data_IF_938618866170
#
_entry.id   IF_938618866170
#
_cell.length_a   1.000
_cell.length_b   1.000
_cell.length_c   1.000
_cell.angle_alpha   90.00
_cell.angle_beta   90.00
_cell.angle_gamma   90.00
#
_symmetry.space_group_name_H-M   'P 1'
#
loop_
_entity.id
_entity.type
_entity.pdbx_description
1 polymer ?
#
# COMPACT_ATOMS: atom_id res chain seq x y z
N UNK A 1 13.46 3.13 1.99
CA UNK A 1 13.00 4.37 2.66
C UNK A 1 11.84 4.40 3.29
N UNK A 2 11.98 4.95 4.73
CA UNK A 2 10.82 4.28 5.34
C UNK A 2 9.76 6.07 5.53
N UNK A 3 8.56 5.67 5.05
CA UNK A 3 8.18 7.30 4.74
C UNK A 3 7.58 7.63 5.60
N UNK A 4 8.19 8.50 6.29
CA UNK A 4 7.75 9.56 7.71
C UNK A 4 7.57 10.93 7.32
N UNK A 5 6.56 11.67 7.20
CA UNK A 5 6.33 12.83 6.79
C UNK A 5 8.16 13.48 6.59
N UNK A 6 7.84 13.80 5.26
CA UNK A 6 8.29 14.89 4.35
C UNK A 6 8.36 15.85 4.92
N UNK A 7 9.29 16.55 5.62
CA UNK A 7 9.55 17.76 6.41
C UNK A 7 9.79 18.17 5.33
N UNK A 8 9.53 18.91 4.58
CA UNK A 8 10.20 20.31 3.98
C UNK A 8 11.06 20.12 2.42
N UNK A 9 10.63 20.17 1.44
CA UNK A 9 11.37 21.19 0.54
C UNK A 9 10.77 20.90 -0.69
N UNK A 10 10.66 22.25 -1.73
CA UNK A 10 9.86 22.13 -2.68
C UNK A 10 9.68 21.68 -3.47
N UNK A 11 8.18 21.20 -3.63
CA UNK A 11 7.50 21.14 -5.08
C UNK A 11 7.98 21.39 -6.19
N UNK A 12 8.71 20.90 -7.29
CA UNK A 12 8.91 21.19 -8.48
C UNK A 12 7.89 21.24 -9.80
N UNK A 13 6.99 21.75 -9.82
CA UNK A 13 5.73 22.09 -10.80
C UNK A 13 6.80 21.37 -12.20
N UNK A 14 6.52 19.87 -12.47
CA UNK A 14 5.96 19.73 -14.01
C UNK A 14 6.78 17.76 -13.68
N UNK A 15 5.97 17.02 -13.11
CA UNK A 15 6.05 15.41 -12.81
C UNK A 15 5.41 14.40 -14.08
N UNK A 16 5.63 14.15 -15.44
CA UNK A 16 5.16 13.56 -15.97
C UNK A 16 4.48 11.81 -15.06
N UNK A 17 3.17 12.16 -15.18
CA UNK A 17 2.50 11.23 -14.92
C UNK A 17 2.60 9.50 -15.26
N UNK A 18 2.89 9.96 -16.37
CA UNK A 18 2.01 8.48 -17.36
C UNK A 18 2.59 7.08 -17.80
N UNK A 19 3.09 6.79 -15.90
CA UNK A 19 3.53 5.02 -16.43
C UNK A 19 3.28 4.04 -15.21
N UNK A 20 2.11 4.74 -14.53
CA UNK A 20 2.25 3.44 -13.30
C UNK A 20 1.17 3.57 -12.55
N UNK A 21 0.88 2.16 -12.56
CA UNK A 21 -0.23 1.51 -12.22
C UNK A 21 -0.06 1.58 -10.55
N UNK A 22 -0.84 2.30 -9.36
CA UNK A 22 -0.63 1.52 -8.23
C UNK A 22 -1.12 0.44 -7.80
N UNK A 23 -1.42 -0.91 -7.88
CA UNK A 23 -2.55 -1.54 -7.10
C UNK A 23 -2.38 -1.60 -5.27
N UNK A 24 -3.50 -1.33 -4.88
CA UNK A 24 -3.99 -1.48 -3.63
C UNK A 24 -4.95 -2.78 -3.10
N UNK A 25 -4.37 -3.53 -2.57
CA UNK A 25 -4.95 -4.78 -2.31
C UNK A 25 -5.97 -4.28 -0.90
N UNK A 26 -7.57 -4.85 -0.85
CA UNK A 26 -8.21 -4.25 0.09
C UNK A 26 -9.28 -5.41 0.25
N UNK A 27 -9.47 -6.14 1.40
CA UNK A 27 -10.65 -6.95 2.01
C UNK A 27 -11.19 -6.01 1.39
N UNK A 28 -13.30 -6.54 1.59
CA UNK A 28 -14.23 -5.79 1.81
C UNK A 28 -14.55 -5.06 3.01
N UNK A 29 -14.20 -3.65 2.87
CA UNK A 29 -15.10 -2.90 4.50
C UNK A 29 -15.13 -1.75 3.54
N UNK A 30 -16.62 -1.43 3.09
CA UNK A 30 -16.67 -0.16 3.71
C UNK A 30 -16.00 0.94 1.79
N UNK A 31 -17.03 0.96 1.29
CA UNK A 31 -16.96 1.69 0.44
C UNK A 31 -16.43 3.57 0.51
N UNK A 32 -16.28 3.61 1.68
CA UNK A 32 -16.11 5.51 2.14
C UNK A 32 -14.80 5.56 2.03
N UNK A 33 -13.95 4.01 2.52
CA UNK A 33 -12.38 4.26 2.88
C UNK A 33 -11.64 4.10 1.71
N UNK A 34 -12.32 3.26 0.34
CA UNK A 34 -11.80 3.54 -1.27
C UNK A 34 -12.11 4.66 -1.70
N UNK A 35 -13.59 5.07 -1.50
CA UNK A 35 -13.77 6.75 -2.17
C UNK A 35 -12.83 8.26 -1.47
N UNK A 36 -12.52 7.68 -0.02
CA UNK A 36 -11.61 8.43 0.56
C UNK A 36 -10.05 8.36 0.30
N UNK A 37 -9.85 7.64 -0.62
CA UNK A 37 -8.28 7.38 -0.96
C UNK A 37 -8.23 7.75 -2.38
N UNK A 38 -9.40 7.43 -3.21
CA UNK A 38 -9.37 7.69 -4.21
C UNK A 38 -9.29 9.44 -4.29
N UNK A 39 -10.00 10.12 -3.62
CA UNK A 39 -10.42 11.43 -3.66
C UNK A 39 -8.39 11.92 -2.85
N UNK A 40 -8.21 11.49 -1.75
CA UNK A 40 -6.45 11.84 -1.51
C UNK A 40 -6.14 11.93 -3.36
N UNK A 41 -5.84 10.48 -3.74
CA UNK A 41 -5.04 10.40 -4.56
C UNK A 41 -5.04 11.60 -5.93
N UNK A 42 -6.30 12.01 -6.54
CA UNK A 42 -6.74 12.98 -6.82
C UNK A 42 -6.10 14.52 -6.44
N UNK A 43 -6.36 14.62 -5.24
CA UNK A 43 -6.18 16.04 -4.86
C UNK A 43 -4.58 16.56 -4.55
N UNK A 44 -3.86 15.24 -4.88
CA UNK A 44 -2.24 14.77 -4.76
C UNK A 44 -1.95 15.21 -5.97
N UNK A 45 -2.51 15.31 -7.12
CA UNK A 45 -2.77 15.36 -8.48
C UNK A 45 -1.99 14.08 -9.77
N UNK A 46 -2.53 12.78 -8.68
CA UNK A 46 -2.33 11.53 -9.58
C UNK A 46 -3.21 11.44 -10.43
N UNK A 47 -2.80 11.02 -11.69
CA UNK A 47 -3.64 10.71 -13.09
C UNK A 47 -3.04 8.91 -13.46
N UNK A 48 -2.49 8.16 -13.05
CA UNK A 48 -2.02 6.60 -13.59
C UNK A 48 -2.04 5.77 -12.22
N UNK A 49 -3.55 5.39 -12.27
CA UNK A 49 -3.57 4.89 -10.81
C UNK A 49 -4.56 3.56 -10.63
N UNK A 50 -4.52 2.50 -10.22
CA UNK A 50 -5.98 1.57 -10.12
C UNK A 50 -5.98 1.18 -8.29
N UNK A 51 -7.02 0.99 -8.27
CA UNK A 51 -7.58 0.33 -6.91
C UNK A 51 -7.77 -1.24 -6.77
N UNK A 52 -7.12 -2.20 -6.80
CA UNK A 52 -7.59 -3.65 -6.99
C UNK A 52 -7.85 -4.16 -5.60
N UNK A 53 -9.08 -4.03 -5.61
CA UNK A 53 -9.55 -4.97 -4.43
C UNK A 53 -10.33 -6.17 -4.15
N UNK A 54 -8.86 -7.06 -4.13
CA UNK A 54 -9.42 -8.80 -3.94
C UNK A 54 -9.97 -9.41 -2.81
N UNK A 55 -10.95 -10.16 -3.11
CA UNK A 55 -11.52 -11.06 -1.82
C UNK A 55 -11.57 -12.53 -2.20
N UNK A 56 -11.74 -13.48 -1.28
CA UNK A 56 -12.15 -14.65 -1.57
C UNK A 56 -13.58 -14.76 -1.90
N UNK A 57 -14.23 -13.82 -1.86
CA UNK A 57 -15.83 -13.98 -1.50
C UNK A 57 -16.52 -12.88 -2.65
N UNK A 58 -17.66 -12.99 -3.30
CA UNK A 58 -17.79 -11.90 -3.88
C UNK A 58 -18.08 -10.77 -3.68
N UNK A 59 -17.78 -9.88 -4.24
CA UNK A 59 -18.06 -8.11 -3.62
C UNK A 59 -18.94 -7.05 -4.33
N UNK A 60 -20.02 -6.66 -3.23
CA UNK A 60 -21.00 -5.86 -3.47
C UNK A 60 -20.46 -4.37 -3.88
N UNK A 61 -19.34 -4.04 -4.27
CA UNK A 61 -19.07 -2.90 -5.08
C UNK A 61 -19.74 -1.84 -5.88
N UNK A 62 -20.23 -0.94 -5.79
CA UNK A 62 -20.65 0.19 -7.22
C UNK A 62 -19.46 -0.34 -7.92
N UNK A 63 -20.12 0.07 -9.45
CA UNK A 63 -19.05 0.25 -10.36
C UNK A 63 -18.24 1.60 -10.16
N UNK A 64 -17.15 1.84 -10.23
CA UNK A 64 -16.40 2.99 -9.89
C UNK A 64 -14.63 2.76 -10.90
N UNK A 65 -14.69 3.78 -11.52
CA UNK A 65 -13.59 4.16 -12.68
C UNK A 65 -12.64 3.98 -12.06
N UNK A 66 -11.05 3.23 -12.40
CA UNK A 66 -10.00 3.02 -11.18
C UNK A 66 -10.26 2.13 -10.14
N UNK A 67 -11.18 1.62 -10.35
CA UNK A 67 -11.37 0.41 -8.84
C UNK A 67 -11.56 -1.42 -9.88
N UNK A 68 -10.65 -2.36 -9.86
CA UNK A 68 -10.78 -3.09 -10.26
C UNK A 68 -11.30 -4.46 -8.97
N UNK A 69 -11.76 -5.03 -9.21
CA UNK A 69 -12.21 -6.49 -8.28
C UNK A 69 -11.83 -7.57 -9.12
N UNK A 70 -11.36 -8.40 -8.06
CA UNK A 70 -10.25 -9.98 -8.16
C UNK A 70 -11.51 -10.70 -7.01
N UNK A 71 -11.65 -11.41 -7.67
CA UNK A 71 -12.38 -12.57 -6.41
C UNK A 71 -11.42 -14.11 -7.01
N UNK A 72 -10.79 -14.21 -6.00
CA UNK A 72 -10.41 -15.30 -5.95
C UNK A 72 -10.60 -17.22 -5.88
N UNK A 73 -10.65 -17.29 -6.87
CA UNK A 73 -11.11 -18.30 -7.45
C UNK A 73 -11.42 -19.60 -6.42
N UNK A 74 -12.04 -20.09 -5.77
CA UNK A 74 -12.36 -21.23 -4.31
C UNK A 74 -11.29 -22.47 -4.78
N UNK A 75 -10.89 -22.55 -6.13
CA UNK A 75 -9.91 -23.55 -6.29
C UNK A 75 -8.88 -23.58 -6.82
N UNK A 76 -8.84 -21.81 -6.64
CA UNK A 76 -7.32 -21.55 -6.16
C UNK A 76 -5.89 -22.08 -5.38
N UNK A 77 -5.46 -22.20 -4.97
CA UNK A 77 -4.20 -22.81 -3.94
C UNK A 77 -2.80 -22.21 -4.41
N UNK A 78 -2.05 -21.40 -3.57
CA UNK A 78 -0.98 -21.28 -4.02
C UNK A 78 0.33 -21.81 -3.64
N UNK A 79 1.07 -21.96 -3.96
CA UNK A 79 2.36 -23.17 -4.05
C UNK A 79 2.53 -23.55 -2.98
N UNK A 80 2.75 -21.94 -1.89
CA UNK A 80 3.19 -22.50 -0.51
C UNK A 80 2.09 -22.98 0.53
N UNK A 81 0.92 -23.02 0.07
CA UNK A 81 0.03 -23.39 0.98
C UNK A 81 -0.77 -22.36 2.07
N UNK A 82 -0.20 -20.75 1.53
CA UNK A 82 -0.74 -19.46 2.29
C UNK A 82 -2.11 -19.64 2.16
N UNK A 83 -2.84 -19.08 2.89
CA UNK A 83 -4.29 -19.03 3.15
C UNK A 83 -4.49 -17.51 3.50
N UNK A 84 -6.25 -17.32 3.13
CA UNK A 84 -6.84 -15.99 3.46
C UNK A 84 -5.70 -14.63 2.67
N UNK A 85 -5.07 -13.65 3.47
CA UNK A 85 -5.19 -12.36 2.63
C UNK A 85 -3.63 -12.93 1.67
N UNK A 86 -2.62 -13.67 2.55
CA UNK A 86 -1.73 -14.20 1.95
C UNK A 86 -2.03 -14.57 0.18
N UNK A 87 -3.09 -15.39 0.18
CA UNK A 87 -3.16 -16.38 -0.79
C UNK A 87 -4.11 -14.95 -2.06
N UNK A 88 -5.03 -14.39 -1.63
CA UNK A 88 -5.54 -13.42 -2.58
C UNK A 88 -4.62 -12.52 -3.22
N UNK A 89 -3.56 -12.27 -2.21
CA UNK A 89 -2.56 -11.24 -2.72
C UNK A 89 -1.87 -11.99 -3.50
N UNK A 90 -1.47 -13.65 -3.56
CA UNK A 90 -1.01 -13.83 -4.54
C UNK A 90 -1.14 -14.87 -5.59
N UNK A 91 -2.40 -14.37 -5.77
CA UNK A 91 -3.55 -14.95 -6.84
C UNK A 91 -3.35 -13.72 -7.17
N UNK A 92 -3.51 -12.15 -7.01
CA UNK A 92 -3.23 -11.22 -8.13
C UNK A 92 -1.84 -11.07 -8.83
N UNK A 93 -0.70 -12.20 -8.78
CA UNK A 93 0.67 -11.84 -9.41
C UNK A 93 0.35 -13.11 -9.90
N UNK A 94 -0.36 -13.71 -10.12
CA UNK A 94 -0.52 -15.17 -11.14
C UNK A 94 -0.72 -14.37 -12.73
N UNK A 95 -0.30 -15.16 -13.87
CA UNK A 95 0.19 -14.63 -14.86
C UNK A 95 -1.25 -14.47 -15.77
N UNK A 96 -2.61 -15.24 -15.56
CA UNK A 96 -4.04 -15.17 -15.20
C UNK A 96 -4.70 -14.36 -14.92
N UNK A 97 -4.84 -13.60 -13.76
CA UNK A 97 -5.00 -12.28 -12.98
C UNK A 97 -3.96 -10.60 -13.17
N UNK A 98 -2.93 -11.06 -12.93
CA UNK A 98 -1.91 -9.90 -13.14
C UNK A 98 -2.19 -9.03 -14.48
N UNK A 99 -2.42 -7.41 -14.67
CA UNK A 99 -2.46 -7.18 -15.20
C UNK A 99 -1.21 -6.07 -15.39
N UNK A 100 -0.28 -5.90 -14.15
CA UNK A 100 1.05 -5.00 -14.10
C UNK A 100 1.58 -5.50 -14.44
N UNK A 101 2.58 -4.39 -15.41
CA UNK A 101 3.48 -4.85 -16.39
C UNK A 101 5.01 -4.91 -15.38
N UNK A 102 6.14 -5.47 -15.96
CA UNK A 102 7.27 -5.72 -15.09
C UNK A 102 7.54 -3.50 -14.18
N UNK A 103 7.64 -2.87 -14.89
CA UNK A 103 8.14 -1.56 -14.63
C UNK A 103 6.84 -0.60 -14.00
N UNK A 104 5.45 -1.51 -13.40
CA UNK A 104 4.68 -0.87 -12.65
C UNK A 104 5.07 -1.27 -11.04
N UNK A 105 4.55 -0.52 -10.16
CA UNK A 105 5.14 -0.29 -8.66
C UNK A 105 3.59 -0.31 -8.08
N UNK A 106 3.82 -1.79 -7.33
CA UNK A 106 2.56 -1.95 -6.34
C UNK A 106 2.32 -1.64 -4.63
N UNK A 107 1.82 -0.92 -4.47
CA UNK A 107 1.73 -0.06 -2.97
C UNK A 107 0.65 -0.69 -2.20
N UNK A 108 1.04 -2.00 -1.47
CA UNK A 108 0.31 -2.78 -0.48
C UNK A 108 -0.46 -1.41 0.53
N UNK A 109 -1.79 -1.99 0.57
CA UNK A 109 -1.99 -1.15 2.14
C UNK A 109 -3.25 -2.24 2.87
N UNK A 110 -3.46 -2.33 3.99
CA UNK A 110 -4.80 -2.23 4.61
C UNK A 110 -5.87 -2.17 4.45
N UNK A 111 -6.72 -2.53 4.65
CA UNK A 111 -8.50 -2.59 4.37
C UNK A 111 -8.91 -0.88 5.42
N UNK A 112 -8.25 -0.84 5.85
CA UNK A 112 -8.53 0.16 7.01
C UNK A 112 -8.05 1.21 7.17
N UNK A 113 -6.20 1.04 6.02
CA UNK A 113 -5.59 2.25 5.96
C UNK A 113 -6.19 3.51 5.09
N UNK A 114 -6.08 4.94 5.86
CA UNK A 114 -5.89 5.99 4.90
C UNK A 114 -5.18 6.67 4.48
N UNK A 115 -5.18 7.12 3.61
CA UNK A 115 -3.52 7.90 2.85
C UNK A 115 -4.02 9.68 3.12
N UNK A 116 -2.74 9.92 3.16
CA UNK A 116 -2.94 11.78 3.20
C UNK A 116 -2.15 12.19 1.95
N UNK A 117 -2.42 13.16 1.55
CA UNK A 117 -1.72 13.88 0.51
C UNK A 117 -0.34 14.03 0.38
N UNK A 118 0.29 13.67 1.46
CA UNK A 118 2.28 13.64 1.85
C UNK A 118 1.89 12.11 1.51
N UNK A 119 1.46 11.21 2.35
CA UNK A 119 1.74 10.19 2.03
C UNK A 119 1.73 9.60 0.42
N UNK A 120 1.08 10.49 -0.52
CA UNK A 120 1.22 9.86 -2.03
C UNK A 120 2.28 10.33 -2.48
N UNK A 121 2.73 11.90 -2.00
CA UNK A 121 3.69 12.69 -2.25
C UNK A 121 4.76 11.93 -2.38
N UNK A 122 4.97 10.90 -0.80
CA UNK A 122 6.15 10.50 -0.19
C UNK A 122 6.56 9.02 -1.24
N UNK A 123 5.15 8.77 -1.83
CA UNK A 123 5.66 6.98 -2.50
C UNK A 123 5.84 7.55 -3.93
N UNK A 124 5.34 8.80 -4.50
CA UNK A 124 5.46 9.05 -5.87
C UNK A 124 7.87 9.41 -5.92
N UNK A 125 8.12 10.15 -4.76
CA UNK A 125 8.81 10.51 -4.54
C UNK A 125 9.66 9.43 -4.64
N UNK A 126 9.58 8.56 -4.23
CA UNK A 126 10.74 7.26 -4.04
C UNK A 126 10.69 6.09 -5.19
N UNK A 127 9.22 5.99 -5.75
CA UNK A 127 9.39 5.50 -7.12
C UNK A 127 9.80 6.25 -8.33
N UNK A 128 10.12 7.75 -7.85
CA UNK A 128 10.75 8.21 -9.14
C UNK A 128 12.22 8.02 -8.65
N UNK A 129 13.27 7.94 -7.02
CA UNK A 129 13.76 7.94 -6.71
C UNK A 129 14.78 6.80 -7.49
N UNK A 130 13.92 5.50 -7.29
CA UNK A 130 14.15 4.66 -8.20
C UNK A 130 15.16 3.27 -7.69
N UNK A 131 16.49 4.27 -6.30
CA UNK A 131 17.37 3.18 -5.82
C UNK A 131 17.28 2.34 -5.46
N UNK A 132 16.26 2.03 -4.35
CA UNK A 132 15.19 0.93 -3.63
C UNK A 132 14.25 0.21 -3.92
N UNK A 133 14.44 -1.01 -4.28
CA UNK A 133 13.61 -1.80 -4.41
C UNK A 133 12.34 -1.92 -3.49
N UNK A 134 12.44 -1.27 -2.25
CA UNK A 134 11.54 -1.58 -1.11
C UNK A 134 11.42 -0.52 -0.43
N UNK A 135 10.50 0.33 -0.37
CA UNK A 135 9.67 1.35 0.53
C UNK A 135 8.80 0.46 1.65
N UNK A 136 8.78 1.24 2.46
CA UNK A 136 7.99 1.01 4.00
C UNK A 136 7.16 2.63 4.29
N UNK A 137 5.58 2.19 4.29
CA UNK A 137 5.23 3.26 4.92
C UNK A 137 5.00 3.22 6.30
N UNK A 138 4.99 4.83 7.03
CA UNK A 138 4.61 4.77 8.27
C UNK A 138 3.08 4.58 8.70
N UNK A 139 2.74 3.53 9.89
CA UNK A 139 1.28 3.61 10.15
C UNK A 139 0.97 3.79 11.08
N UNK A 140 -0.07 5.57 11.28
CA UNK A 140 -0.37 5.71 12.80
C UNK A 140 -1.57 5.37 13.21
N UNK A 141 -1.79 5.00 14.37
CA UNK A 141 -3.26 4.54 14.84
C UNK A 141 -3.77 5.67 16.05
N UNK A 142 -4.92 5.10 16.14
CA UNK A 142 -5.89 6.31 17.03
C UNK A 142 -5.94 7.69 16.56
N UNK A 143 -5.97 8.30 15.13
CA UNK A 143 -6.28 9.44 14.69
C UNK A 143 -8.02 10.24 14.84
N UNK A 144 -8.20 9.50 16.27
CA UNK A 144 -9.59 9.92 15.97
C UNK A 144 -10.19 9.81 17.67
N UNK A 145 -11.29 10.12 17.94
CA UNK A 145 -11.22 10.14 19.88
C UNK A 145 -10.95 8.59 20.42
N UNK A 146 -10.60 9.20 21.45
CA UNK A 146 -9.55 7.92 21.99
C UNK A 146 -10.95 7.05 23.16
N UNK A 147 -11.23 6.01 22.46
CA UNK A 147 -12.02 5.20 23.03
C UNK A 147 -11.29 4.64 24.29
N UNK A 148 -10.47 3.94 24.01
CA UNK A 148 -9.43 2.90 25.18
C UNK A 148 -8.18 3.81 24.98
N UNK A 149 -7.59 3.87 26.12
CA UNK A 149 -6.13 4.53 26.73
C UNK A 149 -4.80 3.01 26.55
N UNK A 150 -5.41 1.97 27.11
CA UNK A 150 -4.82 1.16 27.33
C UNK A 150 -4.20 0.17 25.58
N UNK A 151 -5.33 0.40 24.98
CA UNK A 151 -5.07 -0.20 23.77
C UNK A 151 -4.89 0.80 22.71
N UNK A 152 -4.96 1.93 23.04
CA UNK A 152 -4.30 3.01 22.01
C UNK A 152 -2.69 3.41 22.14
N UNK A 153 -2.12 3.22 23.65
CA UNK A 153 -0.81 3.01 24.05
C UNK A 153 -0.13 1.67 23.30
N UNK A 154 -0.80 0.90 23.84
CA UNK A 154 0.10 -0.71 23.18
C UNK A 154 -0.08 -0.30 21.42
N UNK A 155 -0.86 0.28 20.58
CA UNK A 155 -0.83 0.62 19.27
C UNK A 155 0.65 1.45 18.70
N UNK A 156 0.88 2.31 20.31
CA UNK A 156 2.27 3.22 19.87
C UNK A 156 3.40 2.87 19.41
N UNK A 157 3.26 0.83 20.16
CA UNK A 157 4.23 0.33 20.18
C UNK A 157 4.91 -0.43 19.09
N UNK A 158 3.54 -0.52 17.83
CA UNK A 158 3.52 -0.17 16.49
C UNK A 158 4.63 0.46 15.47
N UNK A 159 4.30 2.07 16.35
CA UNK A 159 4.91 3.03 15.38
C UNK A 159 6.13 3.51 15.88
N UNK A 160 6.35 3.15 17.30
CA UNK A 160 7.90 2.82 17.43
C UNK A 160 8.63 2.34 16.99
N UNK A 161 8.13 0.62 16.57
CA UNK A 161 9.06 -0.36 15.75
C UNK A 161 9.04 0.01 14.22
N UNK A 162 7.92 0.58 13.60
CA UNK A 162 8.00 1.28 12.56
C UNK A 162 9.19 2.45 12.07
N UNK A 163 9.16 3.30 13.30
CA UNK A 163 10.18 4.12 13.39
C UNK A 163 11.60 4.01 13.61
N UNK A 164 11.59 2.90 14.41
CA UNK A 164 12.79 2.79 15.14
C UNK A 164 13.47 1.80 14.32
N UNK A 165 13.26 0.24 14.48
CA UNK A 165 14.12 -0.67 13.71
C UNK A 165 13.10 -0.63 12.55
N UNK A 166 12.53 -0.37 12.20
CA UNK A 166 12.46 -0.64 10.50
C UNK A 166 12.94 0.43 9.74
N UNK A 167 13.09 1.49 10.34
CA UNK A 167 13.76 3.12 9.61
C UNK A 167 14.98 3.24 9.69
N UNK A 168 15.72 2.41 10.66
CA UNK A 168 17.25 1.90 10.80
C UNK A 168 17.79 0.93 9.43
N UNK A 169 16.99 -0.26 10.12
CA UNK A 169 17.29 -1.29 8.67
C UNK A 169 17.09 -0.53 6.93
N UNK A 170 16.24 0.25 6.65
CA UNK A 170 15.73 1.02 5.30
C UNK A 170 17.09 1.38 5.18
N UNK A 171 17.69 2.33 6.25
CA UNK A 171 18.20 3.43 5.99
C UNK A 171 19.63 2.98 5.41
N UNK A 172 19.77 2.26 6.66
CA UNK A 172 21.46 1.71 6.63
C UNK A 172 22.39 0.40 6.10
N UNK A 173 20.88 -0.84 5.39
CA UNK A 173 21.13 -1.30 4.90
C UNK A 173 20.49 -1.66 3.82
N UNK A 174 19.11 -0.91 3.58
CA UNK A 174 18.16 -1.14 2.00
C UNK A 174 17.40 -2.11 2.02
N UNK A 175 17.50 -3.41 2.66
CA UNK A 175 17.04 -4.05 3.56
C UNK A 175 16.51 -4.92 4.84
N UNK A 176 15.23 -5.31 4.86
CA UNK A 176 14.55 -6.23 6.27
C UNK A 176 15.53 -7.07 6.37
N UNK A 177 16.57 -7.05 7.54
CA UNK A 177 17.37 -7.64 8.22
C UNK A 177 17.05 -8.66 9.25
N UNK A 178 15.65 -8.02 9.76
CA UNK A 178 14.71 -8.57 10.95
C UNK A 178 13.27 -8.42 10.41
N UNK A 179 12.89 -9.18 11.19
CA UNK A 179 10.84 -9.38 10.92
C UNK A 179 10.57 -8.07 10.23
N UNK A 180 10.30 -8.29 9.02
CA UNK A 180 9.00 -7.43 8.30
C UNK A 180 7.99 -7.53 8.57
N UNK A 181 7.32 -6.32 9.63
CA UNK A 181 6.12 -6.32 9.87
C UNK A 181 5.13 -5.00 9.49
N UNK A 182 4.23 -5.07 8.45
CA UNK A 182 3.80 -3.51 8.50
C UNK A 182 2.79 -4.34 7.22
N UNK A 183 1.66 -3.64 7.01
CA UNK A 183 0.97 -3.49 6.08
C UNK A 183 0.84 -2.44 5.02
N UNK A 184 1.88 -1.45 4.90
CA UNK A 184 2.24 -0.48 3.95
C UNK A 184 3.71 -0.42 3.22
N UNK A 185 3.83 -1.10 2.34
CA UNK A 185 5.15 -1.36 1.69
C UNK A 185 5.11 -0.86 0.00
N UNK A 186 5.56 -0.62 -0.71
CA UNK A 186 5.99 -0.24 -2.05
C UNK A 186 7.18 -1.13 -2.65
N UNK A 187 6.98 -1.71 -3.65
CA UNK A 187 7.63 -2.71 -4.32
C UNK A 187 7.10 -2.58 -5.69
N UNK A 188 8.59 -2.68 -6.85
CA UNK A 188 8.18 -2.82 -7.98
C UNK A 188 7.31 -4.53 -8.20
N UNK A 189 6.89 -4.67 -9.39
CA UNK A 189 6.66 -6.08 -9.66
C UNK A 189 7.73 -6.33 -9.96
N UNK A 190 8.87 -6.09 -11.35
CA UNK A 190 9.61 -7.04 -11.53
C UNK A 190 10.37 -7.57 -10.57
N UNK A 191 10.28 -7.20 -9.30
CA UNK A 191 11.32 -7.96 -8.48
C UNK A 191 10.24 -8.80 -8.03
N UNK A 192 11.19 -10.04 -8.31
CA UNK A 192 11.04 -11.31 -7.94
C UNK A 192 11.94 -11.72 -6.30
#
# INVERSE_FOLDING_TARGET
MVFALATGTGFSNAVTLDLWQMSICVKPTGDENIATNMKTCYDAGMENFIFEVVADNAIHLPPQPRVRKVVVPTSYRTKSGAKFKARALQYCLEDDANILQNNDWIVHLNEETLLTTNTICGILNFCEDGRHQFGQGVITYASGEFVNWLTTMSDSFRIADNMGQLRLQFKLFHKPLFGWKGSFFVTPVGVK
#
